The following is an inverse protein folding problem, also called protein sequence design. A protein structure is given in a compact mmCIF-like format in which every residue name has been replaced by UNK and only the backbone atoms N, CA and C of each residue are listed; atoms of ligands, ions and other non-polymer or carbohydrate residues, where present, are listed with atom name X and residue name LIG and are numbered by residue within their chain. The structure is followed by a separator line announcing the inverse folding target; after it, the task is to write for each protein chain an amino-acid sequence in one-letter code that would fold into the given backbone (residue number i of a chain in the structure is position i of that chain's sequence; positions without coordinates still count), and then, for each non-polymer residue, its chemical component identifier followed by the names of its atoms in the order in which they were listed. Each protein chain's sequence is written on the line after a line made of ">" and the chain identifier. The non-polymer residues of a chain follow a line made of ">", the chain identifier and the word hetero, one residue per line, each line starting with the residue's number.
data_IF_418667637625
#
_entry.id   IF_418667637625
#
_cell.length_a   1.000
_cell.length_b   1.000
_cell.length_c   1.000
_cell.angle_alpha   90.00
_cell.angle_beta   90.00
_cell.angle_gamma   90.00
#
_symmetry.space_group_name_H-M   'P 1'
#
loop_
_entity.id
_entity.type
_entity.pdbx_description
1 polymer ?
#
# COMPACT_ATOMS: atom_id res chain seq x y z
N UNK A 1 -18.72 -12.71 30.43
CA UNK A 1 -20.19 -12.67 29.61
C UNK A 1 -19.39 -12.51 28.41
N UNK A 2 -19.87 -13.17 27.03
CA UNK A 2 -18.83 -12.72 25.53
C UNK A 2 -19.42 -11.32 25.32
N UNK A 3 -18.39 -10.74 24.80
CA UNK A 3 -18.37 -9.22 24.85
C UNK A 3 -19.31 -9.18 23.51
N UNK A 4 -20.71 -7.94 23.61
CA UNK A 4 -21.61 -8.11 22.84
C UNK A 4 -20.73 -6.78 21.65
N UNK A 5 -21.24 -7.48 20.31
CA UNK A 5 -20.64 -6.80 19.38
C UNK A 5 -21.34 -5.38 19.13
N UNK A 6 -21.24 -4.80 18.24
CA UNK A 6 -21.58 -3.52 17.61
C UNK A 6 -22.70 -3.52 16.72
N UNK A 7 -23.58 -5.11 16.55
CA UNK A 7 -24.46 -5.39 16.15
C UNK A 7 -24.91 -4.98 14.66
N UNK A 8 -25.26 -4.43 14.15
CA UNK A 8 -25.92 -3.68 12.60
C UNK A 8 -25.15 -2.34 12.65
N UNK A 9 -24.55 -2.01 13.92
CA UNK A 9 -23.94 -0.58 13.45
C UNK A 9 -22.48 -0.98 13.29
N UNK A 10 -21.69 -2.34 13.14
CA UNK A 10 -20.48 -2.99 12.60
C UNK A 10 -20.73 -2.46 11.16
N UNK A 11 -19.78 -1.79 10.37
CA UNK A 11 -20.07 -1.77 9.05
C UNK A 11 -19.17 -2.97 8.33
N UNK A 12 -18.31 -3.33 8.77
CA UNK A 12 -16.83 -4.21 8.09
C UNK A 12 -17.80 -5.85 8.58
N UNK A 13 -18.03 -6.19 9.91
CA UNK A 13 -18.11 -7.69 10.22
C UNK A 13 -19.44 -7.83 10.69
N UNK A 14 -20.23 -7.43 10.63
CA UNK A 14 -21.81 -7.48 10.99
C UNK A 14 -21.94 -8.66 10.31
N UNK A 15 -21.83 -8.78 8.92
CA UNK A 15 -22.02 -9.91 7.73
C UNK A 15 -21.52 -11.06 8.49
N UNK A 16 -20.67 -11.26 8.75
CA UNK A 16 -19.49 -12.28 9.37
C UNK A 16 -20.22 -13.06 10.14
N UNK A 17 -19.99 -14.85 10.65
CA UNK A 17 -20.69 -15.42 11.37
C UNK A 17 -19.60 -15.50 12.37
N UNK A 18 -19.05 -14.53 12.78
CA UNK A 18 -18.23 -14.39 13.85
C UNK A 18 -17.43 -12.35 14.11
N UNK A 19 -18.27 -11.64 14.16
CA UNK A 19 -17.73 -10.49 14.01
C UNK A 19 -16.76 -10.19 14.55
N UNK A 20 -16.90 -10.59 16.51
CA UNK A 20 -15.61 -10.64 17.74
C UNK A 20 -14.37 -10.95 17.31
N UNK A 21 -14.50 -11.82 16.85
CA UNK A 21 -12.95 -13.07 16.31
C UNK A 21 -12.57 -11.80 15.04
N UNK A 22 -13.36 -11.67 14.51
CA UNK A 22 -12.86 -10.61 13.14
C UNK A 22 -11.99 -9.55 13.95
N UNK A 23 -12.98 -8.74 14.70
CA UNK A 23 -12.21 -7.58 15.17
C UNK A 23 -11.15 -7.55 15.86
N UNK A 24 -11.01 -9.32 16.91
CA UNK A 24 -9.78 -9.31 17.75
C UNK A 24 -8.35 -9.44 16.68
N UNK A 25 -8.79 -10.50 15.25
CA UNK A 25 -7.78 -10.37 14.18
C UNK A 25 -7.37 -9.13 13.97
N UNK A 26 -8.36 -8.31 13.10
CA UNK A 26 -7.80 -7.33 13.33
C UNK A 26 -6.97 -6.35 14.07
N UNK A 27 -7.39 -6.59 15.45
CA UNK A 27 -6.58 -5.59 16.48
C UNK A 27 -5.10 -6.09 16.67
N UNK A 28 -5.13 -7.58 16.21
CA UNK A 28 -3.42 -8.44 16.13
C UNK A 28 -3.01 -7.87 14.97
N UNK A 29 -3.54 -7.53 13.52
CA UNK A 29 -2.90 -7.61 12.52
C UNK A 29 -2.59 -6.51 12.61
N UNK A 30 -3.25 -4.96 13.31
CA UNK A 30 -2.57 -3.89 13.61
C UNK A 30 -1.69 -4.01 14.56
N UNK A 31 -1.64 -4.49 15.66
CA UNK A 31 -0.26 -4.57 16.43
C UNK A 31 0.76 -5.21 15.76
N UNK A 32 0.35 -5.88 14.57
CA UNK A 32 1.58 -6.54 13.80
C UNK A 32 2.24 -5.48 12.88
N UNK A 33 1.02 -4.46 12.62
CA UNK A 33 1.66 -3.51 11.37
C UNK A 33 2.47 -2.55 12.38
N UNK A 34 2.24 -1.90 13.53
CA UNK A 34 2.41 -0.99 14.50
C UNK A 34 3.79 -1.81 14.93
N UNK A 35 3.92 -2.64 15.09
CA UNK A 35 5.34 -3.33 16.04
C UNK A 35 6.48 -3.19 14.76
N UNK A 36 5.96 -3.98 13.44
CA UNK A 36 7.01 -3.30 12.30
C UNK A 36 7.49 -2.05 12.07
N UNK A 37 6.39 -0.86 12.36
CA UNK A 37 6.63 0.50 12.14
C UNK A 37 8.25 0.71 12.95
N UNK A 38 8.19 0.23 14.26
CA UNK A 38 8.95 0.07 15.65
C UNK A 38 10.34 -0.74 14.94
N UNK A 39 10.21 -1.81 14.00
CA UNK A 39 11.54 -2.82 14.04
C UNK A 39 12.41 -2.40 13.99
N UNK A 40 12.90 -1.09 13.13
CA UNK A 40 14.83 -0.44 13.03
C UNK A 40 14.50 0.36 14.05
N UNK A 41 14.27 0.84 14.98
CA UNK A 41 14.07 1.92 15.84
C UNK A 41 14.14 0.96 17.34
N UNK A 42 13.36 0.35 17.54
CA UNK A 42 13.51 -0.09 18.90
C UNK A 42 13.04 -1.94 18.63
N UNK A 43 13.48 -2.63 18.21
CA UNK A 43 13.51 -3.77 17.79
C UNK A 43 13.43 -4.86 19.22
N UNK A 44 13.34 -4.43 20.25
CA UNK A 44 12.88 -5.18 21.75
C UNK A 44 11.88 -4.89 21.68
N UNK A 45 11.33 -4.02 21.52
CA UNK A 45 9.82 -3.50 21.52
C UNK A 45 9.09 -4.00 20.87
N UNK A 46 9.55 -4.10 19.32
CA UNK A 46 8.73 -4.86 18.11
C UNK A 46 8.72 -6.27 18.77
N UNK A 47 9.86 -6.82 18.54
CA UNK A 47 9.82 -7.55 18.96
C UNK A 47 8.46 -8.66 19.42
N UNK A 48 8.40 -8.26 21.08
CA UNK A 48 7.48 -8.58 22.08
C UNK A 48 6.14 -8.00 21.33
N UNK A 49 5.59 -6.73 20.67
CA UNK A 49 4.40 -6.52 20.39
C UNK A 49 4.45 -7.88 19.10
N UNK A 50 4.76 -7.89 18.20
CA UNK A 50 5.00 -8.96 16.99
C UNK A 50 5.03 -10.18 17.62
N UNK A 51 5.36 -10.70 18.30
CA UNK A 51 5.06 -12.38 18.82
C UNK A 51 3.80 -12.56 19.32
N UNK A 52 3.73 -11.67 20.17
CA UNK A 52 2.09 -11.34 21.00
C UNK A 52 0.50 -11.36 19.96
N UNK A 53 1.23 -10.76 18.65
CA UNK A 53 0.13 -11.01 17.77
C UNK A 53 0.16 -11.79 16.95
N UNK A 54 1.27 -12.17 16.64
CA UNK A 54 1.86 -13.16 15.07
C UNK A 54 0.41 -14.44 15.15
N UNK A 55 0.16 -14.41 16.12
CA UNK A 55 -0.88 -16.55 16.02
C UNK A 55 -2.36 -15.94 15.94
N UNK A 56 -2.90 -14.64 16.13
CA UNK A 56 -3.98 -14.09 16.40
C UNK A 56 -4.52 -13.11 14.89
N UNK A 57 -3.48 -13.02 14.25
CA UNK A 57 -4.06 -11.70 13.02
C UNK A 57 -4.84 -12.60 11.90
N UNK A 58 -4.98 -11.90 10.71
CA UNK A 58 -5.89 -12.28 9.55
C UNK A 58 -5.35 -13.37 9.20
N UNK A 59 -6.20 -14.85 8.96
CA UNK A 59 -5.60 -15.99 8.32
C UNK A 59 -6.09 -16.29 6.79
N UNK A 60 -6.83 -15.54 6.53
CA UNK A 60 -7.59 -15.47 4.77
C UNK A 60 -8.17 -14.32 4.40
N UNK A 61 -8.59 -13.96 3.41
CA UNK A 61 -9.07 -12.88 2.88
C UNK A 61 -10.63 -12.60 3.60
N UNK A 62 -11.42 -13.90 3.98
CA UNK A 62 -12.21 -13.58 4.62
C UNK A 62 -12.36 -12.69 6.02
N UNK A 63 -10.85 -12.77 6.35
CA UNK A 63 -10.63 -11.50 7.60
C UNK A 63 -10.58 -10.11 7.32
N UNK A 64 -10.55 -10.05 6.04
CA UNK A 64 -10.70 -8.89 5.27
C UNK A 64 -11.31 -7.42 5.83
N UNK A 65 -10.90 -6.36 6.53
CA UNK A 65 -11.28 -5.20 6.84
C UNK A 65 -11.86 -4.33 5.92
N UNK A 66 -12.99 -4.79 5.04
CA UNK A 66 -13.16 -3.87 3.95
C UNK A 66 -14.46 -3.10 4.41
N UNK A 67 -14.40 -1.77 4.11
CA UNK A 67 -15.48 -0.88 4.38
C UNK A 67 -16.09 -1.33 3.15
N UNK A 68 -17.55 -1.12 3.28
CA UNK A 68 -18.82 -1.81 1.94
C UNK A 68 -18.95 0.47 1.94
N UNK A 69 -19.16 -0.12 0.30
CA UNK A 69 -19.63 1.03 -0.05
C UNK A 69 -21.16 1.00 -0.72
N UNK A 70 -22.03 1.98 -1.22
CA UNK A 70 -23.35 1.81 -2.17
C UNK A 70 -23.58 2.13 -3.09
N UNK A 71 -24.15 1.51 -3.89
CA UNK A 71 -24.34 2.31 -5.13
C UNK A 71 -25.12 3.51 -5.14
N UNK A 72 -25.77 3.81 -3.96
CA UNK A 72 -25.95 5.25 -4.21
C UNK A 72 -25.28 6.19 -3.82
N UNK A 73 -25.04 7.58 -4.25
CA UNK A 73 -24.75 8.49 -3.50
C UNK A 73 -25.66 9.20 -2.31
N UNK A 74 -25.13 9.83 -1.07
CA UNK A 74 -23.79 9.95 -1.43
C UNK A 74 -22.74 9.41 -0.57
N UNK A 75 -23.15 7.51 -0.35
CA UNK A 75 -22.25 6.67 0.54
C UNK A 75 -21.81 5.48 -0.97
N UNK A 76 -21.35 5.90 -2.15
CA UNK A 76 -20.87 5.44 -2.80
C UNK A 76 -19.37 5.65 -2.79
N UNK A 77 -17.91 4.98 -3.20
CA UNK A 77 -17.28 5.14 -3.29
C UNK A 77 -16.72 6.60 -3.52
N UNK A 78 -15.90 7.48 -3.24
CA UNK A 78 -15.20 8.79 -3.33
C UNK A 78 -14.88 8.94 -4.73
N UNK A 79 -13.91 7.29 -5.37
CA UNK A 79 -13.32 7.67 -6.28
C UNK A 79 -14.29 7.55 -7.55
N UNK A 80 -15.79 6.99 -7.28
CA UNK A 80 -16.41 7.08 -8.68
C UNK A 80 -17.20 8.33 -8.77
N UNK A 81 -16.77 9.63 -7.98
CA UNK A 81 -17.24 10.72 -8.57
C UNK A 81 -16.18 11.36 -9.25
N UNK A 82 -14.88 11.08 -9.20
CA UNK A 82 -14.14 11.70 -10.08
C UNK A 82 -13.80 11.16 -11.46
N UNK A 83 -13.66 9.66 -11.25
CA UNK A 83 -13.01 8.58 -12.61
C UNK A 83 -14.51 7.68 -12.96
N UNK A 84 -15.63 7.14 -12.45
CA UNK A 84 -16.21 6.85 -13.01
C UNK A 84 -16.80 7.57 -14.20
N UNK A 85 -16.96 7.13 -15.62
CA UNK A 85 -17.14 7.71 -16.87
C UNK A 85 -18.75 7.92 -16.86
N UNK A 86 -19.91 7.34 -16.13
CA UNK A 86 -20.93 7.35 -16.31
C UNK A 86 -21.17 8.58 -15.62
N UNK A 87 -20.54 9.24 -14.11
CA UNK A 87 -20.66 10.42 -13.60
C UNK A 87 -19.90 11.52 -13.95
N UNK A 88 -18.85 11.43 -14.74
CA UNK A 88 -17.96 12.49 -14.83
C UNK A 88 -17.28 12.31 -16.13
N UNK A 89 -17.08 13.69 -17.02
CA UNK A 89 -15.97 13.73 -18.09
C UNK A 89 -14.84 13.96 -17.24
N UNK A 90 -14.46 13.87 -16.33
CA UNK A 90 -13.14 14.14 -15.99
C UNK A 90 -12.11 13.19 -16.17
N UNK A 91 -10.70 13.69 -16.87
CA UNK A 91 -9.47 13.38 -17.46
C UNK A 91 -8.37 13.57 -16.94
N UNK A 92 -8.70 13.45 -15.36
CA UNK A 92 -7.47 13.94 -14.25
C UNK A 92 -6.39 12.69 -13.87
N UNK A 93 -6.89 11.84 -14.03
CA UNK A 93 -6.11 11.03 -13.54
C UNK A 93 -5.60 9.69 -14.50
N UNK A 94 -4.51 9.94 -14.63
CA UNK A 94 -3.78 8.76 -15.50
C UNK A 94 -2.62 7.79 -14.69
N UNK A 95 -2.46 6.40 -14.81
CA UNK A 95 -1.59 5.51 -14.26
C UNK A 95 0.00 6.06 -14.35
N UNK A 96 0.70 6.08 -13.11
CA UNK A 96 1.97 6.97 -13.13
C UNK A 96 2.79 6.02 -14.13
N UNK A 97 4.04 6.13 -14.82
CA UNK A 97 5.28 5.66 -15.67
C UNK A 97 6.12 4.16 -14.51
N UNK A 98 6.12 4.86 -13.85
CA UNK A 98 6.86 3.87 -12.67
C UNK A 98 6.42 2.46 -12.20
N UNK A 99 4.99 2.67 -12.00
CA UNK A 99 4.38 1.30 -11.61
C UNK A 99 3.98 0.89 -12.79
N UNK A 100 3.95 1.39 -13.82
CA UNK A 100 3.45 0.91 -15.17
C UNK A 100 4.87 -0.24 -15.61
N UNK A 101 5.65 0.69 -15.67
CA UNK A 101 6.97 -0.03 -16.18
C UNK A 101 7.25 -1.33 -15.29
N UNK A 102 7.46 -0.97 -13.90
CA UNK A 102 7.77 -2.22 -12.49
C UNK A 102 6.58 -3.63 -12.93
N UNK A 103 5.38 -3.09 -13.37
CA UNK A 103 4.50 -4.25 -13.76
C UNK A 103 4.88 -4.77 -15.00
N UNK A 104 5.53 -4.00 -15.97
CA UNK A 104 5.46 -4.69 -17.02
C UNK A 104 6.63 -5.42 -17.18
N UNK A 105 7.68 -5.26 -16.50
CA UNK A 105 9.02 -6.11 -16.09
C UNK A 105 8.50 -6.67 -15.42
N UNK A 106 8.13 -7.21 -14.87
CA UNK A 106 7.37 -8.44 -13.75
C UNK A 106 6.13 -9.56 -14.58
N UNK A 107 5.88 -8.98 -15.64
CA UNK A 107 4.85 -9.16 -15.84
C UNK A 107 3.79 -9.53 -15.29
N UNK A 108 3.60 -8.35 -14.18
CA UNK A 108 2.51 -8.56 -13.46
C UNK A 108 0.83 -8.84 -13.72
N UNK A 109 0.36 -10.74 -13.18
CA UNK A 109 -0.95 -10.58 -13.34
C UNK A 109 -2.18 -9.59 -12.83
N UNK A 110 -1.69 -8.73 -12.06
CA UNK A 110 -2.60 -7.75 -11.39
C UNK A 110 -2.83 -6.53 -12.73
N UNK A 111 -2.10 -6.20 -13.33
CA UNK A 111 -2.06 -5.24 -14.38
C UNK A 111 -3.45 -4.94 -14.74
N UNK A 112 -4.58 -5.99 -15.24
CA UNK A 112 -5.86 -5.58 -15.75
C UNK A 112 -6.90 -5.34 -14.78
N UNK A 113 -6.13 -5.53 -13.60
CA UNK A 113 -7.14 -5.66 -12.21
C UNK A 113 -6.96 -4.06 -11.62
N UNK A 114 -5.60 -3.39 -12.16
CA UNK A 114 -5.07 -1.98 -11.75
C UNK A 114 -5.17 -0.57 -12.55
N UNK A 115 -5.33 -1.49 -14.14
CA UNK A 115 -5.22 -0.52 -15.07
C UNK A 115 -6.50 -1.22 -16.24
N UNK A 116 -6.51 0.43 -17.29
CA UNK A 116 -6.75 -0.23 -18.41
C UNK A 116 -5.56 -0.06 -19.49
N UNK A 117 -5.99 -0.80 -20.81
CA UNK A 117 -4.60 -0.98 -22.01
C UNK A 117 -4.96 0.57 -22.83
N UNK A 118 -4.08 0.77 -23.52
CA UNK A 118 -4.07 1.66 -24.25
C UNK A 118 -3.44 1.51 -25.88
N UNK A 119 -3.80 1.15 -27.01
CA UNK A 119 -3.32 0.47 -28.20
C UNK A 119 -2.77 -0.91 -27.94
N UNK A 120 -3.66 -1.97 -26.81
CA UNK A 120 -2.95 -2.95 -26.77
C UNK A 120 -2.11 -2.97 -25.79
N UNK A 121 -1.68 -2.00 -24.78
CA UNK A 121 -0.23 -2.13 -24.26
C UNK A 121 -0.59 -1.02 -22.90
N UNK A 122 0.20 -1.32 -21.57
CA UNK A 122 -0.21 -0.54 -20.31
C UNK A 122 1.01 -0.03 -21.16
N UNK A 123 0.92 1.68 -20.72
CA UNK A 123 1.25 2.79 -20.63
C UNK A 123 1.29 3.64 -19.87
N UNK A 124 2.51 4.18 -19.10
CA UNK A 124 2.51 5.04 -17.82
C UNK A 124 3.03 6.74 -18.27
N UNK A 125 2.05 7.54 -17.69
CA UNK A 125 2.28 8.61 -17.30
C UNK A 125 3.24 9.04 -16.78
N UNK A 126 3.79 10.32 -17.24
CA UNK A 126 5.34 10.87 -16.64
C UNK A 126 4.61 11.75 -15.11
N UNK A 127 4.90 11.32 -14.17
CA UNK A 127 4.63 11.88 -13.14
C UNK A 127 5.00 13.44 -12.49
N UNK A 128 4.72 14.16 -12.41
CA UNK A 128 5.33 15.95 -12.55
C UNK A 128 5.19 16.64 -13.58
N UNK A 129 4.75 15.88 -14.50
CA UNK A 129 4.57 16.53 -15.95
C UNK A 129 3.09 16.65 -16.05
N UNK A 130 3.20 17.59 -17.84
CA UNK A 130 1.72 17.61 -18.47
C UNK A 130 1.76 16.31 -19.38
N UNK A 131 0.50 15.81 -19.28
CA UNK A 131 0.15 14.21 -19.80
C UNK A 131 -1.26 14.46 -20.52
N UNK A 132 -0.89 13.75 -21.51
CA UNK A 132 -2.47 13.52 -22.52
C UNK A 132 -3.27 12.31 -22.03
N UNK A 133 -4.38 12.81 -21.53
CA UNK A 133 -5.28 11.43 -20.96
C UNK A 133 -5.45 10.29 -22.09
N UNK A 134 -5.73 10.58 -23.12
CA UNK A 134 -5.85 9.62 -24.51
C UNK A 134 -4.74 8.61 -24.35
N UNK A 135 -3.50 8.95 -23.74
CA UNK A 135 -2.31 7.75 -24.50
C UNK A 135 -1.62 7.23 -23.65
N UNK A 136 -2.14 7.22 -22.19
CA UNK A 136 -1.58 6.81 -21.21
C UNK A 136 -2.88 5.62 -20.50
N UNK A 137 -2.20 5.04 -19.84
CA UNK A 137 -3.06 3.65 -19.43
C UNK A 137 -3.93 4.28 -17.80
N UNK A 138 -5.55 4.22 -17.60
CA UNK A 138 -5.84 5.07 -16.42
C UNK A 138 -6.06 3.35 -15.57
N UNK A 139 -6.86 4.32 -14.57
CA UNK A 139 -7.10 3.03 -13.56
C UNK A 139 -8.48 2.48 -14.30
N UNK A 140 -8.44 0.83 -13.47
CA UNK A 140 -9.45 0.03 -14.29
C UNK A 140 -10.85 0.46 -14.00
N UNK A 141 -11.81 0.35 -14.87
CA UNK A 141 -13.37 0.63 -14.01
C UNK A 141 -13.61 -0.39 -13.15
N UNK A 142 -13.59 -1.42 -12.32
CA UNK A 142 -13.61 -2.23 -10.95
C UNK A 142 -13.48 -0.86 -10.17
N UNK A 143 -12.37 -0.30 -9.95
CA UNK A 143 -11.83 0.62 -8.86
C UNK A 143 -12.56 1.51 -9.18
N UNK A 144 -13.28 2.35 -10.20
CA UNK A 144 -14.19 3.97 -10.05
C UNK A 144 -15.54 3.17 -9.69
N UNK A 145 -16.15 1.58 -9.96
CA UNK A 145 -17.47 1.53 -9.17
C UNK A 145 -17.88 2.08 -8.02
N UNK A 146 -19.26 2.21 -8.24
CA UNK A 146 -19.75 3.25 -7.24
C UNK A 146 -19.54 2.27 -5.66
N UNK A 147 -19.48 0.98 -5.54
CA UNK A 147 -19.50 -0.23 -4.50
C UNK A 147 -17.99 -0.36 -4.34
N UNK A 148 -17.50 -0.36 -5.31
CA UNK A 148 -15.59 -0.76 -4.91
C UNK A 148 -15.67 -0.23 -3.83
N UNK A 149 -15.16 -1.34 -2.40
CA UNK A 149 -15.35 -1.18 -1.32
C UNK A 149 -13.36 -0.51 -0.66
N UNK A 150 -13.35 0.19 0.12
CA UNK A 150 -12.25 0.55 0.90
C UNK A 150 -11.75 -0.88 1.71
N UNK A 151 -10.86 -0.86 1.28
CA UNK A 151 -9.25 -2.27 2.13
C UNK A 151 -9.08 -1.25 3.20
N UNK A 152 -8.99 -1.28 4.98
CA UNK A 152 -8.38 -0.42 5.74
C UNK A 152 -7.70 -1.43 6.09
N UNK A 153 -7.89 -2.97 5.80
CA UNK A 153 -6.42 -3.89 6.29
C UNK A 153 -7.21 -5.08 5.06
N UNK A 154 -5.81 -5.74 4.86
CA UNK A 154 -5.90 -7.18 4.41
C UNK A 154 -5.06 -8.37 4.64
N UNK A 155 -5.67 -9.45 4.30
CA UNK A 155 -4.75 -10.52 4.77
C UNK A 155 -3.36 -10.73 3.91
N UNK A 156 -3.17 -10.35 2.69
CA UNK A 156 -1.89 -9.88 1.72
C UNK A 156 -0.93 -9.23 2.78
N UNK A 157 -1.30 -8.12 3.28
CA UNK A 157 -0.62 -7.48 4.32
C UNK A 157 0.16 -7.62 5.39
N UNK A 158 -0.70 -8.57 5.60
CA UNK A 158 -0.83 -9.55 6.83
C UNK A 158 0.33 -10.62 6.85
N UNK A 159 0.20 -11.04 6.23
CA UNK A 159 1.31 -12.12 5.05
C UNK A 159 2.49 -11.65 5.15
N UNK A 160 2.81 -10.35 4.21
CA UNK A 160 4.18 -9.87 3.73
C UNK A 160 4.61 -9.53 5.47
N UNK A 161 3.49 -8.70 6.25
CA UNK A 161 3.80 -8.45 7.58
C UNK A 161 4.87 -9.58 8.11
N UNK A 162 4.28 -10.58 8.45
CA UNK A 162 4.49 -11.86 8.51
C UNK A 162 5.74 -12.07 7.92
N UNK A 163 5.95 -11.95 6.79
CA UNK A 163 6.89 -12.58 6.12
C UNK A 163 8.43 -11.53 6.79
N UNK A 164 8.25 -10.67 6.69
CA UNK A 164 9.13 -9.88 7.28
C UNK A 164 9.60 -9.62 8.21
N UNK A 165 8.39 -10.26 9.46
CA UNK A 165 8.89 -10.48 10.74
C UNK A 165 9.82 -11.63 11.15
N UNK A 166 9.40 -13.11 10.02
CA UNK A 166 9.91 -14.05 10.19
C UNK A 166 11.68 -13.80 10.08
N UNK A 167 12.06 -12.70 8.61
CA UNK A 167 13.16 -12.28 8.53
C UNK A 167 13.86 -11.52 9.31
N UNK A 168 13.24 -10.83 10.25
CA UNK A 168 13.91 -10.45 11.28
C UNK A 168 14.56 -11.21 12.59
N UNK A 169 14.03 -12.29 12.50
CA UNK A 169 14.03 -13.17 13.41
C UNK A 169 12.99 -13.38 14.88
N UNK A 170 12.20 -12.74 14.30
CA UNK A 170 11.15 -12.99 15.02
C UNK A 170 10.46 -13.83 15.21
N UNK A 171 9.40 -14.78 16.52
CA UNK A 171 8.98 -16.24 16.02
C UNK A 171 7.59 -15.85 15.58
N UNK A 172 7.41 -16.56 14.70
CA UNK A 172 6.01 -16.00 14.06
C UNK A 172 5.90 -17.36 13.61
N UNK A 173 4.64 -17.60 13.29
CA UNK A 173 3.82 -19.37 12.65
C UNK A 173 4.33 -19.16 10.92
N UNK A 174 4.60 -20.11 11.07
CA UNK A 174 4.99 -20.49 9.36
C UNK A 174 6.81 -20.38 9.02
N UNK A 175 6.87 -20.12 7.51
CA UNK A 175 8.25 -19.30 7.14
C UNK A 175 8.01 -18.30 6.16
N UNK A 176 9.11 -17.53 6.73
CA UNK A 176 8.93 -16.21 5.64
C UNK A 176 8.58 -16.32 4.29
N UNK A 177 8.85 -17.62 3.73
CA UNK A 177 8.84 -17.84 2.30
C UNK A 177 7.39 -17.97 2.10
N UNK A 178 6.87 -18.88 2.61
CA UNK A 178 5.26 -19.46 3.03
C UNK A 178 4.80 -18.14 3.11
N UNK A 179 4.63 -17.33 3.86
CA UNK A 179 3.91 -16.14 4.10
C UNK A 179 4.36 -15.02 2.69
N UNK A 180 5.20 -15.04 2.70
CA UNK A 180 5.20 -14.18 1.09
C UNK A 180 4.07 -14.44 -0.28
N UNK A 181 4.85 -16.19 -0.23
CA UNK A 181 4.01 -16.57 -1.09
C UNK A 181 2.14 -16.19 -1.41
N UNK A 182 1.90 -16.59 0.36
CA UNK A 182 0.67 -16.58 0.20
C UNK A 182 -0.01 -14.88 0.25
N UNK A 183 1.05 -14.14 0.39
CA UNK A 183 1.05 -12.87 0.57
C UNK A 183 0.61 -12.70 -1.13
N UNK A 184 1.34 -12.79 -1.96
CA UNK A 184 1.35 -12.47 -3.31
C UNK A 184 0.26 -13.10 -4.18
N UNK A 185 -0.07 -14.44 -3.63
CA UNK A 185 -0.94 -15.21 -4.58
C UNK A 185 -2.25 -14.52 -4.24
N UNK A 186 -2.51 -14.20 -2.44
CA UNK A 186 -3.39 -13.59 -2.09
C UNK A 186 -3.68 -12.17 -2.78
N UNK A 187 -2.91 -11.15 -3.24
CA UNK A 187 -3.02 -10.13 -3.65
C UNK A 187 -3.61 -10.26 -5.02
N UNK A 188 -2.81 -11.00 -6.41
CA UNK A 188 -3.10 -11.54 -7.38
C UNK A 188 -4.86 -11.91 -7.18
N UNK A 189 -5.27 -13.29 -6.62
CA UNK A 189 -6.36 -13.19 -6.77
C UNK A 189 -7.53 -11.88 -6.34
N UNK A 190 -7.13 -11.13 -5.33
CA UNK A 190 -8.11 -10.18 -4.96
C UNK A 190 -7.77 -9.09 -6.39
N UNK A 191 -7.06 -9.20 -7.30
CA UNK A 191 -7.12 -8.30 -8.14
C UNK A 191 -7.87 -9.11 -9.97
N UNK A 192 -8.00 -9.94 -9.74
CA UNK A 192 -8.96 -11.06 -10.54
C UNK A 192 -7.98 -12.08 -10.99
N UNK A 193 -6.81 -11.96 -10.46
CA UNK A 193 -6.06 -13.20 -11.25
C UNK A 193 -6.03 -14.86 -10.76
N UNK A 194 -5.80 -15.81 -11.19
CA UNK A 194 -5.75 -17.26 -11.09
C UNK A 194 -4.76 -17.53 -9.91
N UNK A 195 -4.79 -18.88 -9.13
CA UNK A 195 -3.75 -19.49 -8.52
C UNK A 195 -2.74 -20.04 -9.64
N UNK A 196 -3.02 -20.35 -11.28
CA UNK A 196 -2.13 -20.76 -11.90
C UNK A 196 -1.44 -19.59 -12.11
N UNK A 197 -2.24 -18.58 -12.23
CA UNK A 197 -1.06 -16.75 -12.59
C UNK A 197 -0.03 -16.72 -11.94
N UNK A 198 -0.71 -16.93 -10.28
CA UNK A 198 -0.34 -16.34 -9.17
C UNK A 198 1.51 -17.42 -8.99
N UNK A 199 1.38 -18.59 -8.83
CA UNK A 199 2.35 -19.79 -9.03
C UNK A 199 3.29 -19.18 -10.51
N UNK A 200 2.48 -19.24 -11.63
CA UNK A 200 3.66 -18.71 -12.70
C UNK A 200 4.70 -17.43 -12.27
N UNK A 201 3.61 -16.44 -11.84
CA UNK A 201 4.38 -15.44 -11.45
C UNK A 201 5.47 -15.37 -9.91
N UNK A 202 5.26 -16.22 -9.15
CA UNK A 202 6.10 -16.42 -7.88
C UNK A 202 7.38 -17.41 -8.47
N UNK A 203 7.31 -18.38 -9.87
CA UNK A 203 8.52 -19.03 -10.44
C UNK A 203 9.47 -18.15 -10.86
N UNK A 204 9.18 -16.63 -11.16
CA UNK A 204 10.04 -15.84 -12.30
C UNK A 204 11.25 -15.82 -11.01
N UNK A 205 12.04 -15.81 -11.24
CA UNK A 205 13.79 -15.26 -10.40
C UNK A 205 13.79 -14.37 -10.38
N UNK A 206 12.80 -13.11 -10.73
CA UNK A 206 13.21 -11.63 -10.51
C UNK A 206 11.76 -11.27 -9.53
N UNK A 207 11.17 -12.38 -9.13
CA UNK A 207 10.13 -12.65 -7.78
C UNK A 207 9.78 -13.38 -6.66
N UNK A 208 10.35 -14.34 -7.27
CA UNK A 208 10.94 -15.61 -5.90
C UNK A 208 10.97 -15.34 -4.80
N UNK A 209 10.90 -15.70 -3.63
CA UNK A 209 11.44 -15.08 -2.45
C UNK A 209 13.10 -15.10 -2.56
N UNK A 210 13.54 -16.28 -2.96
CA UNK A 210 14.95 -16.83 -2.33
C UNK A 210 15.86 -16.10 -3.82
N UNK A 211 15.01 -15.70 -4.89
CA UNK A 211 16.01 -15.36 -5.90
C UNK A 211 15.77 -14.26 -6.29
N UNK A 212 14.95 -13.27 -6.13
CA UNK A 212 14.30 -11.96 -6.08
C UNK A 212 15.85 -10.43 -5.96
N UNK A 213 16.11 -11.05 -5.11
CA UNK A 213 17.26 -10.24 -4.04
C UNK A 213 18.10 -10.61 -3.15
N UNK A 214 19.05 -10.74 -2.70
CA UNK A 214 19.76 -10.82 -1.43
C UNK A 214 19.18 -10.01 -0.29
N UNK A 215 18.73 -8.90 -0.73
CA UNK A 215 18.21 -7.68 0.60
C UNK A 215 16.30 -8.17 0.39
N UNK A 216 15.95 -8.83 1.59
CA UNK A 216 14.97 -9.27 1.59
C UNK A 216 13.77 -8.06 1.62
N UNK A 217 14.31 -7.10 2.04
CA UNK A 217 13.68 -5.55 2.27
C UNK A 217 13.00 -5.04 0.88
N UNK A 218 14.02 -5.32 -0.14
CA UNK A 218 13.72 -5.26 -1.73
C UNK A 218 12.47 -6.40 -2.68
N UNK A 219 12.32 -7.66 -1.79
CA UNK A 219 12.00 -8.98 -2.07
C UNK A 219 10.56 -8.54 -1.41
N UNK A 220 10.45 -8.20 -0.63
CA UNK A 220 8.73 -8.08 0.25
C UNK A 220 8.53 -6.70 0.25
N UNK A 221 9.15 -5.58 -0.09
CA UNK A 221 8.92 -4.06 -0.45
C UNK A 221 8.19 -4.26 -1.59
N UNK A 222 9.09 -4.56 -2.63
CA UNK A 222 8.58 -4.47 -3.90
C UNK A 222 7.21 -4.89 -3.88
N UNK A 223 6.88 -6.22 -3.55
CA UNK A 223 5.83 -6.94 -3.73
C UNK A 223 4.71 -6.27 -2.97
N UNK A 224 5.26 -6.15 -2.06
CA UNK A 224 4.13 -5.52 -0.40
C UNK A 224 3.59 -4.19 -0.89
N UNK A 225 4.35 -3.44 -1.64
CA UNK A 225 3.78 -1.99 -2.12
C UNK A 225 2.96 -2.09 -3.61
N UNK A 226 3.14 -3.05 -4.35
CA UNK A 226 2.36 -3.62 -5.53
C UNK A 226 0.95 -4.13 -4.85
N UNK A 227 1.04 -4.71 -3.69
CA UNK A 227 -0.39 -5.41 -3.17
C UNK A 227 -0.60 -4.50 -2.35
N UNK A 228 -0.34 -3.30 -2.20
CA UNK A 228 -1.15 -1.60 -1.27
C UNK A 228 -1.60 -1.05 -2.41
N UNK A 229 -1.43 -1.53 -3.76
CA UNK A 229 -2.17 -0.40 -4.46
C UNK A 229 -3.65 0.30 -4.61
N UNK A 230 -3.60 1.73 -4.63
CA UNK A 230 -5.26 2.05 -4.16
C UNK A 230 -5.37 2.02 -2.63
N UNK A 231 -4.19 2.23 -1.77
CA UNK A 231 -3.79 2.55 -0.90
C UNK A 231 -2.99 3.22 -0.45
N UNK A 232 -2.67 4.48 -0.79
CA UNK A 232 -1.87 5.49 -0.87
C UNK A 232 -0.75 5.86 0.53
N UNK A 233 -1.11 5.67 1.45
CA UNK A 233 -0.76 6.60 2.94
C UNK A 233 -0.19 5.06 3.36
N UNK A 234 -0.65 4.10 3.40
CA UNK A 234 -0.41 2.70 3.94
C UNK A 234 1.16 2.09 2.75
N UNK A 235 1.07 2.10 1.84
CA UNK A 235 2.28 1.90 0.80
C UNK A 235 2.99 2.94 0.40
N UNK A 236 2.63 4.37 0.90
CA UNK A 236 3.65 5.55 0.85
C UNK A 236 4.65 5.05 2.66
N UNK A 237 3.78 4.81 3.32
CA UNK A 237 4.38 4.22 4.96
C UNK A 237 5.84 3.28 4.80
N UNK A 238 5.16 2.01 4.46
CA UNK A 238 5.72 1.15 3.94
C UNK A 238 6.63 0.94 3.25
N UNK A 239 6.95 1.94 1.74
CA UNK A 239 7.73 2.37 1.49
C UNK A 239 8.97 3.12 2.14
N UNK A 240 8.86 4.54 3.10
CA UNK A 240 9.52 4.83 3.75
C UNK A 240 10.22 4.29 4.79
N UNK A 241 9.69 2.77 5.18
CA UNK A 241 10.18 2.09 6.02
C UNK A 241 11.34 1.02 5.72
N UNK A 242 10.92 0.57 4.53
CA UNK A 242 11.54 -0.64 3.52
C UNK A 242 12.63 0.41 2.42
N UNK A 243 12.22 1.40 2.03
CA UNK A 243 12.99 2.21 1.02
C UNK A 243 12.98 1.05 -0.07
N UNK A 244 12.00 0.41 -0.57
CA UNK A 244 11.38 -0.53 -1.74
C UNK A 244 10.06 -0.56 -2.28
N UNK A 245 9.85 -0.20 -2.97
CA UNK A 245 10.91 0.03 -4.40
C UNK A 245 11.59 1.13 -4.59
N UNK A 246 12.90 0.88 -5.36
CA UNK A 246 13.63 2.26 -5.06
C UNK A 246 12.93 3.29 -5.95
N UNK A 247 12.63 3.86 -5.58
CA UNK A 247 11.69 5.16 -6.45
C UNK A 247 12.97 7.06 -6.45
N UNK A 248 12.76 7.26 -7.55
CA UNK A 248 13.04 8.30 -7.65
C UNK A 248 12.46 9.93 -8.03
N UNK A 249 12.85 11.04 -7.98
CA UNK A 249 12.12 11.71 -8.28
C UNK A 249 12.56 12.09 -9.67
N UNK A 250 11.15 12.97 -10.33
CA UNK A 250 11.71 13.24 -12.19
C UNK A 250 13.74 14.03 -12.07
N UNK A 251 13.59 13.53 -13.20
CA UNK A 251 15.20 13.52 -13.32
C UNK A 251 15.04 14.23 -15.31
N UNK A 252 16.08 15.10 -15.63
CA UNK A 252 15.87 15.15 -16.99
C UNK A 252 16.23 14.24 -18.16
N UNK A 253 16.52 12.65 -17.56
CA UNK A 253 16.56 11.18 -18.09
C UNK A 253 15.02 11.11 -18.42
N UNK A 254 14.22 11.63 -16.89
CA UNK A 254 12.91 10.62 -17.23
C UNK A 254 11.63 11.69 -17.61
N UNK A 255 12.37 12.98 -17.88
CA UNK A 255 11.39 14.17 -18.12
C UNK A 255 11.22 13.53 -19.59
N UNK A 256 9.26 14.10 -20.19
CA UNK A 256 9.26 13.81 -21.70
C UNK A 256 10.26 14.80 -22.56
N UNK A 257 10.00 14.46 -23.90
CA UNK A 257 11.21 15.65 -24.69
C UNK A 257 10.58 16.85 -24.83
N UNK A 258 11.56 17.98 -24.06
CA UNK A 258 11.39 19.98 -24.53
C UNK A 258 10.90 19.90 -23.21
N UNK A 259 10.37 19.25 -22.10
CA UNK A 259 10.18 19.89 -20.93
C UNK A 259 11.29 19.58 -19.60
N UNK A 260 11.25 20.64 -18.69
CA UNK A 260 12.29 20.74 -17.88
C UNK A 260 12.35 19.92 -16.88
N UNK A 261 13.45 19.96 -15.59
CA UNK A 261 13.06 19.10 -14.50
C UNK A 261 13.66 20.28 -13.72
N UNK A 262 13.25 21.33 -12.59
CA UNK A 262 13.62 21.31 -11.22
C UNK A 262 14.87 20.79 -10.55
N UNK A 263 15.73 21.42 -10.47
CA UNK A 263 17.31 21.13 -9.98
C UNK A 263 16.58 20.77 -8.22
N UNK A 264 17.36 19.64 -7.27
CA UNK A 264 16.92 19.38 -6.19
C UNK A 264 15.86 18.63 -5.55
N UNK A 265 15.15 18.33 -6.55
CA UNK A 265 14.27 17.67 -6.50
C UNK A 265 14.52 16.11 -5.45
N UNK A 266 13.61 15.93 -4.14
CA UNK A 266 13.14 14.67 -3.31
C UNK A 266 11.92 14.37 -3.08
N UNK A 267 12.47 12.73 -2.94
CA UNK A 267 10.45 11.99 -2.80
C UNK A 267 10.30 13.00 -1.22
N UNK A 268 9.06 13.17 -1.12
CA UNK A 268 8.90 13.48 0.15
C UNK A 268 9.07 12.02 0.94
N UNK A 269 9.28 11.83 2.43
CA UNK A 269 9.04 11.55 3.15
C UNK A 269 7.90 11.52 4.69
N UNK A 270 7.92 12.58 4.67
CA UNK A 270 6.73 13.56 5.81
C UNK A 270 6.13 14.62 5.05
N UNK A 271 4.66 14.66 5.31
CA UNK A 271 4.23 15.90 5.79
C UNK A 271 4.97 17.25 6.49
N UNK A 272 4.68 18.11 5.91
CA UNK A 272 5.10 19.41 6.82
C UNK A 272 4.07 19.63 7.91
N UNK A 273 4.20 20.53 9.02
CA UNK A 273 3.18 20.59 9.90
C UNK A 273 2.19 22.19 8.99
N UNK A 274 0.84 21.86 9.19
CA UNK A 274 -0.15 22.68 8.85
C UNK A 274 0.55 23.89 8.56
N UNK A 275 0.16 24.84 7.85
CA UNK A 275 0.85 26.40 7.51
C UNK A 275 0.12 27.27 8.57
N UNK A 276 -1.31 26.62 8.85
CA UNK A 276 -1.73 27.39 10.08
C UNK A 276 -1.00 27.70 12.07
N UNK A 277 -1.00 26.37 11.51
CA UNK A 277 0.08 26.30 13.27
C UNK A 277 1.20 27.90 13.11
N UNK A 278 1.72 28.11 12.29
CA UNK A 278 2.39 29.42 11.91
C UNK A 278 2.08 30.76 12.75
N UNK A 279 0.63 30.98 12.35
CA UNK A 279 0.12 31.94 12.81
C UNK A 279 -1.05 31.16 14.48
N UNK A 280 -1.50 30.36 14.51
CA UNK A 280 -2.08 30.39 16.34
C UNK A 280 -1.11 29.81 16.47
N UNK A 281 -0.17 28.64 16.17
CA UNK A 281 0.76 28.12 17.41
C UNK A 281 2.08 28.01 16.95
N UNK A 282 2.72 29.41 16.28
CA UNK A 282 3.77 29.50 16.35
C UNK A 282 5.39 29.08 16.86
N UNK A 283 4.76 29.25 18.31
CA UNK A 283 6.28 29.25 18.45
C UNK A 283 6.53 27.44 19.51
N UNK A 284 4.78 26.66 19.82
CA UNK A 284 4.80 25.44 19.31
C UNK A 284 5.37 24.29 18.19
N UNK A 285 5.29 24.96 17.06
CA UNK A 285 5.55 24.84 16.14
C UNK A 285 6.63 24.73 15.66
N UNK A 286 7.82 25.42 16.37
CA UNK A 286 9.21 26.35 15.85
C UNK A 286 9.80 25.15 16.93
N UNK A 287 9.30 24.99 18.18
CA UNK A 287 9.74 24.07 19.32
C UNK A 287 9.75 22.51 18.64
N UNK A 288 8.73 22.06 17.99
CA UNK A 288 8.41 20.70 17.75
C UNK A 288 8.97 20.68 16.63
N UNK A 289 9.33 21.78 15.66
CA UNK A 289 10.49 21.33 14.30
C UNK A 289 12.20 21.21 14.52
N UNK A 290 12.29 22.24 15.75
CA UNK A 290 13.84 22.28 16.11
C UNK A 290 13.89 21.01 16.73
N UNK A 291 13.21 20.11 17.61
CA UNK A 291 13.06 18.50 18.38
C UNK A 291 13.34 17.57 16.82
N UNK A 292 13.04 17.38 15.56
CA UNK A 292 12.98 16.52 14.77
C UNK A 292 13.88 16.97 13.72
N UNK A 293 14.38 17.57 13.84
CA UNK A 293 15.85 18.61 12.74
C UNK A 293 15.32 19.39 11.75
N UNK A 294 13.82 19.89 11.67
CA UNK A 294 13.21 20.64 10.31
C UNK A 294 12.34 20.07 10.38
N UNK A 295 11.19 20.80 9.72
CA UNK A 295 9.86 21.05 9.06
C UNK A 295 10.43 20.76 7.65
N UNK A 296 10.53 19.96 7.10
CA UNK A 296 11.09 19.56 5.75
C UNK A 296 10.26 18.58 5.21
N UNK A 297 9.97 18.30 4.27
CA UNK A 297 9.52 17.48 3.36
C UNK A 297 10.45 15.93 3.17
N UNK A 298 11.66 16.77 3.29
CA UNK A 298 12.52 15.25 3.89
C UNK A 298 13.11 15.17 5.11
N UNK A 299 12.34 15.59 5.85
CA UNK A 299 12.84 15.06 7.61
C UNK A 299 12.28 14.39 7.86
N UNK A 300 12.99 12.85 8.55
CA UNK A 300 12.86 11.69 8.33
C UNK A 300 12.17 11.82 9.56
N UNK A 301 11.14 10.72 9.93
CA UNK A 301 10.21 10.79 11.04
C UNK A 301 11.34 9.42 12.26
N UNK A 302 10.95 9.63 13.23
CA UNK A 302 11.49 8.95 14.57
C UNK A 302 12.16 7.82 14.31
N UNK A 303 10.94 7.05 13.51
CA UNK A 303 11.05 5.40 13.15
C UNK A 303 11.39 5.02 11.67
N UNK A 304 12.02 6.10 10.60
CA UNK A 304 12.25 6.15 9.52
C UNK A 304 14.05 5.79 9.63
N UNK A 305 14.94 5.23 10.10
CA UNK A 305 15.72 4.90 10.43
C UNK A 305 17.13 4.40 9.22
N UNK A 306 16.15 4.18 7.94
CA UNK A 306 17.26 3.75 6.94
C UNK A 306 17.78 4.87 5.89
#
# INVERSE_FOLDING_TARGET
>A
PAAAGFGTADLLYSSKAAPIANWVKFGNALKLRLGLILADKDPAKAKTIIEAAAANVFTSEADNASFPYTLSTPNNNPISTNANKALTTRTDYIAAKFIIDKMNALEDPRRPGFFTMVGGAYIGGYYGFSNSYANFSTMAPKIAAYDFPALLMDYPETEFGLAEAGKRGFTVPGTPEQHYNNAVTASIKYWGGTDAQAATYLARPDVAFTTASANYKEVIGTQKWLALYNRGYESWTEWRRLDFPALAPPSAATAPAGQSVPAGLSIPVRLIYPINEQTLNGAKRAEAAAAIGGDLVTTKLFWDVN
#
